data_IF_386790597859
#
_entry.id   IF_386790597859
#
_cell.length_a   1.000
_cell.length_b   1.000
_cell.length_c   1.000
_cell.angle_alpha   90.00
_cell.angle_beta   90.00
_cell.angle_gamma   90.00
#
_symmetry.space_group_name_H-M   'P 1'
#
loop_
_entity.id
_entity.type
_entity.pdbx_description
1 polymer ?
#
# COMPACT_ATOMS: atom_id res chain seq x y z
N UNK A 1 20.80 70.90 40.10
CA UNK A 1 20.55 71.09 38.62
C UNK A 1 20.65 69.90 37.75
N UNK A 2 20.09 69.46 36.99
CA UNK A 2 20.02 68.17 36.27
C UNK A 2 20.74 67.28 35.68
N UNK A 3 21.15 65.98 35.65
CA UNK A 3 21.18 65.69 34.19
C UNK A 3 20.33 64.40 33.85
N UNK A 4 19.21 64.98 32.97
CA UNK A 4 19.11 64.13 31.52
C UNK A 4 18.59 62.44 32.09
N UNK A 5 17.23 62.11 31.98
CA UNK A 5 16.83 61.12 31.26
C UNK A 5 17.92 60.10 30.39
N UNK A 6 18.49 58.74 30.67
CA UNK A 6 18.35 57.65 29.15
C UNK A 6 17.35 56.83 29.34
N UNK A 7 16.25 56.58 28.87
CA UNK A 7 15.48 56.07 28.51
C UNK A 7 16.02 54.48 28.39
N UNK A 8 15.53 53.49 28.92
CA UNK A 8 16.30 52.24 28.78
C UNK A 8 14.86 51.45 27.44
N UNK A 9 15.11 51.96 26.16
CA UNK A 9 14.71 51.36 25.32
C UNK A 9 14.64 49.43 25.46
N UNK A 10 12.86 49.03 26.01
CA UNK A 10 12.70 47.87 25.84
C UNK A 10 12.81 47.43 24.70
N UNK A 11 13.61 46.31 24.16
CA UNK A 11 13.03 45.56 23.09
C UNK A 11 12.82 44.55 23.11
N UNK A 12 11.05 45.17 22.77
CA UNK A 12 10.23 44.03 22.41
C UNK A 12 10.43 43.12 21.23
N UNK A 13 11.24 41.93 21.41
CA UNK A 13 11.53 40.62 20.49
C UNK A 13 9.96 40.11 19.75
N UNK A 14 9.59 41.44 18.76
CA UNK A 14 8.52 40.07 18.44
C UNK A 14 8.74 38.75 17.26
N UNK A 15 8.73 37.71 18.15
CA UNK A 15 8.14 36.80 17.49
C UNK A 15 7.52 36.73 16.09
N UNK A 16 7.85 36.92 14.85
CA UNK A 16 7.52 36.79 13.37
C UNK A 16 7.18 35.13 13.80
N UNK A 17 6.07 34.82 13.82
CA UNK A 17 5.69 33.73 13.49
C UNK A 17 5.61 33.41 11.92
N UNK A 18 6.75 33.20 11.25
CA UNK A 18 7.07 32.37 10.08
C UNK A 18 5.60 31.54 9.61
N UNK A 19 4.68 32.39 8.72
CA UNK A 19 3.58 31.54 8.15
C UNK A 19 4.67 30.43 7.12
N UNK A 20 4.38 29.08 7.44
CA UNK A 20 4.98 28.56 6.53
C UNK A 20 4.63 28.19 5.15
N UNK A 21 5.27 28.96 4.10
CA UNK A 21 4.76 29.54 2.73
C UNK A 21 4.29 28.11 2.21
N UNK A 22 3.53 27.68 1.24
CA UNK A 22 3.21 26.36 0.19
C UNK A 22 4.78 26.11 -0.07
N UNK A 23 4.97 24.89 -0.25
CA UNK A 23 6.82 24.33 -0.85
C UNK A 23 6.66 23.48 -1.52
N UNK A 24 6.89 23.07 -2.81
CA UNK A 24 6.91 22.28 -3.96
C UNK A 24 7.96 21.08 -3.32
N UNK A 25 7.27 19.63 -2.75
CA UNK A 25 8.17 18.71 -3.08
C UNK A 25 9.90 17.93 -3.56
N UNK A 26 10.14 19.32 -4.68
CA UNK A 26 10.91 18.95 -5.87
C UNK A 26 10.26 17.64 -6.83
N UNK A 27 10.63 17.45 -8.10
CA UNK A 27 10.40 16.43 -8.42
C UNK A 27 10.55 14.96 -7.71
N UNK A 28 9.83 14.02 -8.89
CA UNK A 28 9.47 12.58 -7.95
C UNK A 28 10.44 11.98 -8.25
N UNK A 29 11.65 12.26 -9.49
CA UNK A 29 12.71 11.70 -9.70
C UNK A 29 12.51 10.22 -10.29
N UNK A 30 11.59 10.11 -11.15
CA UNK A 30 11.61 9.13 -12.53
C UNK A 30 12.68 9.86 -13.22
N UNK A 31 13.26 8.85 -14.42
CA UNK A 31 13.67 9.15 -15.75
C UNK A 31 12.89 9.87 -16.53
N UNK A 32 13.42 10.84 -16.88
CA UNK A 32 12.94 11.81 -17.73
C UNK A 32 14.14 12.79 -18.19
N UNK A 33 13.01 12.41 -20.01
CA UNK A 33 14.30 13.37 -21.48
C UNK A 33 13.22 14.12 -21.84
N UNK A 34 13.48 14.91 -22.80
CA UNK A 34 12.69 15.61 -23.97
C UNK A 34 13.85 16.05 -24.68
N UNK A 35 13.23 16.04 -26.15
CA UNK A 35 14.27 16.63 -26.94
C UNK A 35 13.07 17.83 -27.89
N UNK A 36 12.39 18.01 -27.10
CA UNK A 36 11.01 18.99 -27.63
C UNK A 36 11.02 19.49 -26.61
N UNK A 37 10.28 21.17 -26.86
CA UNK A 37 10.15 21.95 -25.44
C UNK A 37 8.69 20.76 -24.34
N UNK A 38 9.27 21.04 -23.01
CA UNK A 38 8.31 20.36 -21.97
C UNK A 38 7.42 21.06 -21.75
N UNK A 39 6.13 20.19 -21.46
CA UNK A 39 4.86 20.95 -21.33
C UNK A 39 4.23 20.74 -19.67
N UNK A 40 3.75 21.72 -18.94
CA UNK A 40 3.92 21.88 -17.34
C UNK A 40 2.71 22.01 -17.26
N UNK A 41 1.70 21.68 -16.69
CA UNK A 41 0.60 21.81 -16.32
C UNK A 41 0.43 21.85 -14.71
N UNK A 42 0.53 23.03 -13.52
CA UNK A 42 -0.01 23.05 -12.38
C UNK A 42 -1.53 23.56 -11.85
N UNK A 43 -1.90 22.35 -10.71
CA UNK A 43 -3.15 22.38 -10.21
C UNK A 43 -3.28 23.00 -9.19
N UNK A 44 -4.18 23.55 -8.18
CA UNK A 44 -4.48 23.28 -7.54
C UNK A 44 -5.58 23.75 -7.03
N UNK A 45 -5.59 23.11 -5.37
CA UNK A 45 -7.40 23.37 -4.74
C UNK A 45 -6.99 24.53 -3.55
N UNK A 46 -8.16 25.46 -4.51
CA UNK A 46 -8.24 26.85 -3.71
C UNK A 46 -9.10 26.82 -2.55
N UNK A 47 -9.83 25.71 -2.04
CA UNK A 47 -10.87 25.83 -0.96
C UNK A 47 -10.33 24.38 -0.08
N UNK A 48 -8.96 24.25 0.37
CA UNK A 48 -8.61 23.20 0.83
C UNK A 48 -7.34 22.13 0.31
N UNK A 49 -6.98 20.88 0.19
CA UNK A 49 -6.22 19.95 -0.01
C UNK A 49 -6.67 19.17 -1.12
N UNK A 50 -5.98 18.28 -1.61
CA UNK A 50 -6.18 17.35 -2.88
C UNK A 50 -6.63 16.11 -2.01
N UNK A 51 -7.57 15.72 -2.32
CA UNK A 51 -8.54 14.24 -1.62
C UNK A 51 -8.76 13.52 -2.94
N UNK A 52 -7.91 13.27 -3.86
CA UNK A 52 -8.41 12.62 -5.32
C UNK A 52 -7.70 12.87 -6.22
N UNK A 53 -7.58 11.50 -7.45
CA UNK A 53 -6.88 11.57 -8.37
C UNK A 53 -7.51 11.00 -9.46
N UNK A 54 -7.98 11.86 -10.41
CA UNK A 54 -8.25 11.21 -11.69
C UNK A 54 -7.18 11.45 -12.89
N UNK A 55 -7.02 9.92 -13.50
CA UNK A 55 -6.04 9.93 -14.62
C UNK A 55 -7.02 9.68 -16.22
N UNK A 56 -6.79 9.93 -17.25
CA UNK A 56 -7.67 9.46 -18.09
C UNK A 56 -6.07 9.50 -19.13
N UNK A 57 -6.32 8.03 -19.88
CA UNK A 57 -4.76 7.55 -20.88
C UNK A 57 -5.31 8.05 -22.09
N UNK A 58 -4.82 8.47 -23.17
CA UNK A 58 -5.25 8.41 -24.57
C UNK A 58 -4.02 7.35 -25.26
N UNK A 59 -4.04 7.43 -26.50
CA UNK A 59 -2.60 6.49 -27.57
C UNK A 59 -3.04 7.14 -28.75
N UNK A 60 -2.60 7.91 -29.45
CA UNK A 60 -2.36 8.43 -31.31
C UNK A 60 -1.76 6.93 -31.37
N UNK A 61 -1.91 6.16 -32.52
CA UNK A 61 -1.54 4.98 -33.08
C UNK A 61 -0.69 5.42 -34.38
N UNK A 62 -0.96 6.71 -34.42
CA UNK A 62 -0.11 7.46 -36.14
C UNK A 62 1.18 8.16 -35.97
N UNK A 63 1.04 8.60 -34.81
CA UNK A 63 2.40 9.46 -34.31
C UNK A 63 2.89 8.46 -33.10
N UNK A 64 2.45 7.39 -32.93
CA UNK A 64 2.66 6.66 -31.42
C UNK A 64 2.92 7.29 -30.05
N UNK A 65 2.17 8.18 -30.05
CA UNK A 65 2.38 9.26 -28.66
C UNK A 65 1.23 8.54 -27.32
N UNK A 66 1.85 8.59 -26.33
CA UNK A 66 0.93 8.19 -25.35
C UNK A 66 0.58 9.50 -24.53
N UNK A 67 -0.63 9.75 -24.11
CA UNK A 67 -1.34 10.77 -23.71
C UNK A 67 -1.73 10.79 -22.40
N UNK A 68 -0.95 11.75 -21.01
CA UNK A 68 -1.70 11.36 -19.96
C UNK A 68 -2.23 12.91 -19.81
N UNK A 69 -3.96 12.67 -18.60
CA UNK A 69 -4.44 13.93 -18.68
C UNK A 69 -4.65 13.84 -16.83
N UNK A 70 -4.69 15.02 -16.17
CA UNK A 70 -5.01 14.33 -14.53
C UNK A 70 -5.99 15.25 -14.37
N UNK A 71 -7.06 15.23 -13.47
CA UNK A 71 -8.31 16.19 -12.77
C UNK A 71 -7.99 15.76 -11.19
N UNK A 72 -7.70 16.77 -10.37
CA UNK A 72 -7.85 16.56 -8.70
C UNK A 72 -9.32 16.70 -8.03
N UNK A 73 -9.56 16.05 -7.17
CA UNK A 73 -10.36 15.92 -6.15
C UNK A 73 -10.22 17.02 -4.96
N UNK A 74 -10.97 17.83 -5.26
CA UNK A 74 -10.43 19.21 -4.05
C UNK A 74 -11.62 19.42 -2.72
N UNK A 75 -10.96 18.46 -1.82
CA UNK A 75 -11.77 18.29 -0.39
C UNK A 75 -13.38 17.47 -1.55
N UNK A 76 -14.51 17.61 -1.68
CA UNK A 76 -15.58 16.90 -2.20
C UNK A 76 -15.66 17.34 -3.68
N UNK A 77 -14.90 17.90 -4.05
CA UNK A 77 -15.35 18.71 -5.75
C UNK A 77 -14.16 18.16 -6.35
N UNK A 78 -14.60 17.79 -7.39
CA UNK A 78 -13.70 17.33 -8.59
C UNK A 78 -13.33 18.56 -9.62
N UNK A 79 -12.28 19.02 -9.62
CA UNK A 79 -11.68 20.13 -10.55
C UNK A 79 -11.90 19.68 -12.36
N UNK A 80 -11.75 20.67 -13.03
CA UNK A 80 -11.18 20.64 -14.59
C UNK A 80 -9.93 19.87 -14.78
N UNK A 81 -9.81 19.06 -15.77
CA UNK A 81 -8.77 18.58 -16.26
C UNK A 81 -7.55 19.54 -16.06
N UNK A 82 -6.56 19.17 -16.05
CA UNK A 82 -5.25 19.98 -16.20
C UNK A 82 -4.64 20.77 -17.36
N UNK A 83 -5.50 20.25 -18.50
CA UNK A 83 -5.19 20.27 -19.91
C UNK A 83 -3.64 19.73 -20.11
N UNK A 84 -3.30 19.16 -20.04
CA UNK A 84 -2.51 18.09 -20.41
C UNK A 84 -2.47 17.97 -22.13
N UNK A 85 -1.65 17.46 -22.86
CA UNK A 85 -1.93 17.76 -24.39
C UNK A 85 -2.57 16.10 -24.54
N UNK A 86 -3.76 16.13 -24.85
CA UNK A 86 -4.42 14.76 -24.73
C UNK A 86 -5.68 14.97 -25.93
N UNK A 87 -5.59 13.94 -26.77
CA UNK A 87 -6.51 13.49 -27.91
C UNK A 87 -7.89 13.03 -27.32
N UNK A 88 -9.31 13.67 -27.59
CA UNK A 88 -10.32 12.63 -26.79
C UNK A 88 -10.37 11.60 -27.50
N UNK A 89 -10.42 11.68 -29.36
CA UNK A 89 -10.89 10.80 -30.34
C UNK A 89 -9.78 9.44 -29.77
N UNK A 90 -8.71 10.07 -29.18
CA UNK A 90 -7.72 8.69 -28.78
C UNK A 90 -7.77 8.46 -27.20
N UNK A 91 -8.67 8.61 -26.65
CA UNK A 91 -8.97 7.60 -25.49
C UNK A 91 -8.65 6.48 -25.06
N UNK A 92 -8.08 5.83 -23.96
CA UNK A 92 -8.01 4.37 -24.05
C UNK A 92 -8.81 3.74 -22.61
N UNK A 93 -8.84 4.80 -21.64
CA UNK A 93 -8.76 4.06 -20.60
C UNK A 93 -8.95 5.40 -19.27
N UNK A 94 -9.88 5.30 -18.35
CA UNK A 94 -9.77 6.59 -17.35
C UNK A 94 -9.79 5.93 -15.86
N UNK A 95 -9.29 6.81 -14.80
CA UNK A 95 -8.94 5.62 -13.47
C UNK A 95 -9.63 7.15 -12.83
N UNK A 96 -9.87 6.72 -11.39
CA UNK A 96 -10.20 7.64 -10.24
C UNK A 96 -9.56 7.42 -8.87
N UNK A 97 -9.11 7.79 -8.32
CA UNK A 97 -8.87 7.13 -6.85
C UNK A 97 -9.45 8.35 -5.61
N UNK A 98 -10.29 7.45 -4.96
CA UNK A 98 -10.51 9.11 -3.43
C UNK A 98 -9.77 8.55 -2.57
N UNK A 99 -9.18 9.55 -1.99
CA UNK A 99 -8.90 9.19 -0.68
C UNK A 99 -9.76 8.85 0.49
N UNK A 100 -9.98 7.62 1.00
CA UNK A 100 -11.72 7.25 1.87
C UNK A 100 -11.34 8.56 3.13
N UNK A 101 -12.56 8.92 3.52
CA UNK A 101 -13.19 9.73 4.90
C UNK A 101 -12.76 11.17 4.64
N UNK A 102 -12.76 11.84 3.54
CA UNK A 102 -11.85 13.30 3.02
C UNK A 102 -10.72 13.52 4.02
N UNK A 103 -9.72 12.09 4.15
CA UNK A 103 -8.30 12.18 3.95
C UNK A 103 -7.60 13.34 2.67
N UNK A 104 -6.52 13.49 2.82
CA UNK A 104 -5.85 14.33 2.25
C UNK A 104 -4.61 12.96 1.61
N UNK A 105 -4.64 13.62 0.36
CA UNK A 105 -3.34 13.38 -0.45
C UNK A 105 -2.12 13.97 0.33
N UNK A 106 -0.75 12.95 0.74
CA UNK A 106 -0.13 13.19 1.59
C UNK A 106 1.64 12.78 0.86
N UNK A 107 1.20 12.02 0.15
CA UNK A 107 2.13 11.83 -1.21
C UNK A 107 1.97 11.03 -2.45
N UNK A 108 2.87 10.58 -3.40
CA UNK A 108 2.51 10.44 -4.46
C UNK A 108 3.71 9.25 -5.16
N UNK A 109 3.12 8.05 -5.36
CA UNK A 109 4.44 7.13 -6.24
C UNK A 109 3.61 7.10 -7.42
N UNK A 110 4.74 6.95 -8.18
CA UNK A 110 4.37 6.51 -9.87
C UNK A 110 5.02 5.36 -9.91
N UNK A 111 4.99 5.15 -10.99
CA UNK A 111 5.41 4.16 -11.40
C UNK A 111 5.74 3.98 -12.99
N UNK A 112 6.65 4.06 -14.33
CA UNK A 112 6.46 4.32 -15.45
C UNK A 112 7.40 2.76 -16.13
N UNK A 113 6.71 2.64 -17.21
CA UNK A 113 6.75 1.45 -17.50
C UNK A 113 6.89 1.22 -19.38
N UNK A 114 7.44 0.11 -19.83
CA UNK A 114 7.20 0.40 -21.30
C UNK A 114 7.43 -0.79 -22.17
N UNK A 115 7.01 -0.88 -23.16
CA UNK A 115 6.32 -2.27 -23.89
C UNK A 115 6.94 -1.82 -25.52
N UNK A 116 8.27 -2.25 -25.10
CA UNK A 116 9.28 -2.02 -26.50
C UNK A 116 8.85 -2.14 -28.06
N UNK A 117 7.58 -3.86 -28.22
CA UNK A 117 6.86 -4.34 -29.16
C UNK A 117 5.70 -3.15 -29.06
N UNK A 118 5.58 -2.36 -29.99
CA UNK A 118 4.74 -1.14 -30.25
C UNK A 118 5.09 -0.02 -29.09
N UNK A 119 5.53 0.17 -28.78
CA UNK A 119 6.73 1.95 -28.31
C UNK A 119 5.47 2.11 -27.26
N UNK A 120 4.37 1.64 -26.53
CA UNK A 120 3.69 1.86 -25.47
C UNK A 120 4.56 2.29 -24.47
N UNK A 121 4.72 3.72 -23.93
CA UNK A 121 4.90 3.98 -22.82
C UNK A 121 3.73 3.87 -21.75
N UNK A 122 3.40 3.57 -20.56
CA UNK A 122 2.88 3.36 -19.27
C UNK A 122 2.66 3.57 -18.42
N UNK A 123 1.97 4.56 -17.79
CA UNK A 123 2.19 5.15 -16.58
C UNK A 123 0.69 4.69 -15.01
N UNK A 124 1.32 4.10 -13.91
CA UNK A 124 0.40 3.88 -13.02
C UNK A 124 0.93 4.89 -11.73
N UNK A 125 -0.45 5.05 -11.17
CA UNK A 125 -0.66 5.93 -9.84
C UNK A 125 -0.52 5.54 -8.33
N UNK A 126 -0.36 5.69 -7.20
CA UNK A 126 -0.49 5.26 -6.06
C UNK A 126 -0.34 6.61 -4.95
N UNK A 127 -1.49 6.88 -4.50
CA UNK A 127 -1.74 7.83 -3.58
C UNK A 127 -1.63 7.53 -2.10
N UNK A 128 -0.57 8.60 -1.45
CA UNK A 128 -0.46 7.97 0.34
C UNK A 128 -1.78 9.80 0.52
N UNK A 129 -2.65 8.51 1.24
CA UNK A 129 -4.19 9.52 2.11
C UNK A 129 -3.51 9.10 3.53
N UNK A 130 -2.96 10.73 3.70
CA UNK A 130 -2.52 11.02 5.75
C UNK A 130 -1.89 10.79 6.32
N UNK A 131 -0.72 9.55 5.42
CA UNK A 131 0.23 9.14 5.31
C UNK A 131 0.06 7.18 5.64
N UNK A 132 -1.52 6.54 5.01
CA UNK A 132 -1.07 5.71 4.44
C UNK A 132 -1.57 5.35 2.43
N UNK A 133 -0.48 4.58 1.96
CA UNK A 133 -0.41 4.05 1.27
C UNK A 133 -1.62 2.74 0.43
N UNK A 134 -2.01 3.86 -0.11
CA UNK A 134 -3.44 3.45 -0.79
C UNK A 134 -2.88 1.89 -2.21
N UNK A 135 -3.76 1.62 -2.81
CA UNK A 135 -3.28 0.68 -4.46
C UNK A 135 -2.91 1.50 -4.99
N UNK A 136 -2.82 0.93 -5.98
CA UNK A 136 -2.43 1.81 -7.19
C UNK A 136 -4.04 1.75 -8.22
N UNK A 137 -4.02 2.87 -8.86
CA UNK A 137 -4.96 3.61 -9.71
C UNK A 137 -5.85 2.28 -10.55
N UNK A 138 -4.47 1.36 -10.92
CA UNK A 138 -5.01 0.13 -11.99
C UNK A 138 -4.86 0.20 -12.82
N UNK A 139 -4.27 1.38 -14.35
CA UNK A 139 -4.10 1.94 -15.21
C UNK A 139 -3.39 0.77 -15.70
N UNK A 140 -3.97 0.30 -17.15
CA UNK A 140 -2.77 -0.82 -17.99
C UNK A 140 -1.31 -0.54 -18.09
N UNK A 141 -0.95 -0.92 -17.31
CA UNK A 141 0.36 -1.03 -17.28
C UNK A 141 1.71 -2.04 -17.72
N UNK A 142 2.29 -1.94 -18.46
CA UNK A 142 3.33 -2.69 -19.09
C UNK A 142 4.85 -2.62 -18.82
N UNK A 143 5.52 -4.13 -18.37
CA UNK A 143 7.35 -3.67 -18.32
C UNK A 143 7.59 -2.50 -17.40
N UNK A 144 7.49 -2.55 -15.96
CA UNK A 144 8.47 -1.48 -15.29
C UNK A 144 9.48 -1.29 -15.61
N UNK A 145 10.38 0.00 -15.39
CA UNK A 145 11.45 0.66 -15.87
C UNK A 145 11.70 1.08 -15.01
N UNK A 146 10.99 1.88 -14.11
CA UNK A 146 11.35 2.79 -13.03
C UNK A 146 10.34 2.84 -11.43
N UNK A 147 10.67 3.58 -10.60
CA UNK A 147 9.63 3.74 -9.96
C UNK A 147 9.80 4.94 -9.15
N UNK A 148 9.67 6.05 -8.82
CA UNK A 148 9.49 7.13 -7.51
C UNK A 148 8.43 7.16 -6.90
N UNK A 149 8.72 7.51 -5.47
CA UNK A 149 8.01 8.25 -4.78
C UNK A 149 8.53 9.47 -3.86
N UNK A 150 7.26 10.68 -3.78
CA UNK A 150 7.42 11.52 -2.93
C UNK A 150 6.54 11.81 -1.89
N UNK A 151 6.51 12.39 -0.46
CA UNK A 151 5.51 12.36 0.69
C UNK A 151 5.39 13.94 0.94
N UNK A 152 4.51 14.42 1.24
CA UNK A 152 4.50 16.19 1.58
C UNK A 152 5.24 15.82 2.96
N UNK A 153 6.76 17.06 3.66
CA UNK A 153 6.82 16.82 4.79
C UNK A 153 5.58 16.35 6.02
N UNK A 154 6.08 16.16 6.96
CA UNK A 154 5.77 15.88 8.11
C UNK A 154 4.47 16.59 8.37
N UNK A 155 2.96 16.55 8.68
CA UNK A 155 1.93 17.36 8.95
C UNK A 155 1.48 18.14 8.14
N UNK A 156 2.02 18.33 6.94
CA UNK A 156 1.49 19.15 5.69
C UNK A 156 1.26 17.94 4.53
N UNK A 157 -0.01 18.48 3.81
CA UNK A 157 -1.19 17.85 2.97
C UNK A 157 -0.64 18.75 1.47
N UNK A 158 -0.66 17.46 0.25
CA UNK A 158 -0.61 17.91 -1.01
C UNK A 158 -1.91 18.50 -0.96
N UNK A 159 -1.57 19.88 -1.33
CA UNK A 159 -2.63 20.95 -1.82
C UNK A 159 -2.38 21.48 -3.27
N UNK A 160 -1.52 21.00 -4.07
CA UNK A 160 -0.94 21.36 -5.18
C UNK A 160 -0.13 20.38 -6.01
N UNK A 161 -0.60 20.13 -7.57
CA UNK A 161 -0.08 19.06 -8.13
C UNK A 161 0.52 19.69 -9.53
N UNK A 162 1.89 19.10 -9.77
CA UNK A 162 2.66 19.68 -11.39
C UNK A 162 2.62 18.94 -12.31
N UNK A 163 2.47 18.33 -13.29
CA UNK A 163 2.93 17.02 -13.78
C UNK A 163 3.75 18.06 -14.96
N UNK A 164 4.88 17.45 -15.63
CA UNK A 164 5.68 17.61 -16.91
C UNK A 164 5.83 16.52 -17.87
N UNK A 165 5.44 16.89 -19.19
CA UNK A 165 5.55 15.89 -20.19
C UNK A 165 7.12 16.49 -20.89
N UNK A 166 7.54 15.30 -21.23
CA UNK A 166 8.66 15.46 -22.02
C UNK A 166 8.30 14.56 -23.43
N UNK A 167 8.86 14.44 -24.31
CA UNK A 167 8.91 13.80 -26.01
C UNK A 167 10.52 13.58 -26.26
N UNK A 168 10.48 12.35 -26.68
CA UNK A 168 12.04 11.73 -27.72
C UNK A 168 11.46 11.56 -28.72
N UNK A 169 11.63 12.36 -29.79
CA UNK A 169 11.77 11.48 -31.10
C UNK A 169 12.04 10.11 -31.61
N UNK A 170 13.53 9.73 -31.15
CA UNK A 170 13.81 8.47 -31.34
C UNK A 170 13.59 7.43 -30.58
N UNK A 171 12.73 6.74 -31.17
CA UNK A 171 11.79 5.66 -30.52
C UNK A 171 10.69 6.20 -29.45
N UNK A 172 10.33 7.59 -30.05
CA UNK A 172 8.69 7.67 -29.68
C UNK A 172 8.50 7.29 -27.97
N UNK A 173 9.24 8.25 -27.51
CA UNK A 173 9.26 8.40 -25.85
C UNK A 173 8.68 9.08 -25.40
N UNK A 174 7.51 8.79 -24.09
CA UNK A 174 6.70 10.51 -23.52
C UNK A 174 7.03 9.51 -21.91
N UNK A 175 8.08 10.66 -21.50
CA UNK A 175 7.74 10.95 -20.48
C UNK A 175 7.21 11.90 -19.59
N UNK A 176 6.89 11.45 -18.46
CA UNK A 176 6.31 11.93 -17.58
C UNK A 176 7.10 12.34 -16.08
N UNK A 177 6.85 13.59 -15.25
CA UNK A 177 7.72 13.86 -13.95
C UNK A 177 6.39 14.71 -13.61
N UNK A 178 6.62 14.77 -11.96
CA UNK A 178 5.52 14.75 -11.18
C UNK A 178 6.13 15.77 -9.70
N UNK A 179 5.89 17.04 -9.51
CA UNK A 179 5.70 17.54 -8.49
C UNK A 179 4.41 17.78 -7.21
N UNK A 180 4.84 17.98 -6.01
CA UNK A 180 3.88 17.71 -4.99
C UNK A 180 3.72 19.12 -3.95
N UNK A 181 2.74 20.55 -4.09
CA UNK A 181 2.55 20.93 -3.40
C UNK A 181 2.31 20.96 -1.99
N UNK A 182 3.04 21.22 -1.18
CA UNK A 182 2.83 20.75 0.39
C UNK A 182 2.13 22.18 1.32
N UNK A 183 1.78 22.34 2.18
CA UNK A 183 1.39 23.01 2.69
C UNK A 183 0.91 22.43 4.55
N UNK A 184 0.63 23.25 5.31
CA UNK A 184 0.30 22.41 6.75
C UNK A 184 -1.13 22.44 6.72
N UNK A 185 -1.79 21.67 8.21
CA UNK A 185 -3.14 21.74 8.09
C UNK A 185 -3.52 22.71 8.62
N UNK A 186 -2.97 23.79 9.16
CA UNK A 186 -3.09 24.94 9.88
C UNK A 186 -4.03 26.20 9.16
N UNK A 187 -3.71 26.07 7.89
CA UNK A 187 -3.66 26.97 6.79
C UNK A 187 -4.52 26.98 6.04
N UNK A 188 -5.86 26.26 5.65
CA UNK A 188 -6.90 25.79 5.25
C UNK A 188 -8.10 25.86 6.28
N UNK A 189 -8.47 26.88 7.04
CA UNK A 189 -9.34 26.94 7.81
C UNK A 189 -8.91 26.22 9.24
N UNK A 190 -8.04 26.62 10.26
CA UNK A 190 -8.00 26.50 11.41
C UNK A 190 -8.46 27.62 12.17
N UNK A 191 -9.40 28.53 11.98
CA UNK A 191 -9.93 28.74 12.86
C UNK A 191 -11.51 28.18 13.36
N UNK A 192 -11.53 27.46 14.44
CA UNK A 192 -12.61 26.71 14.71
C UNK A 192 -12.86 25.40 14.66
N UNK A 193 -12.13 24.98 14.90
CA UNK A 193 -13.25 23.27 15.80
C UNK A 193 -12.72 23.08 16.91
N UNK A 194 -13.73 22.86 17.87
CA UNK A 194 -13.67 22.89 19.52
C UNK A 194 -12.00 22.19 19.80
N UNK A 195 -11.92 22.65 20.82
CA UNK A 195 -10.66 21.90 21.75
C UNK A 195 -10.80 20.07 22.03
N UNK A 196 -10.76 19.70 20.89
CA UNK A 196 -10.76 18.01 21.41
C UNK A 196 -9.73 17.92 22.49
N UNK A 197 -10.08 16.67 23.37
CA UNK A 197 -9.34 16.77 24.78
C UNK A 197 -8.19 15.66 23.86
N UNK A 198 -7.28 15.49 24.74
CA UNK A 198 -5.74 14.38 23.94
C UNK A 198 -5.98 13.02 25.10
N UNK A 199 -5.62 12.20 23.85
CA UNK A 199 -5.63 10.72 24.55
C UNK A 199 -5.23 10.46 25.60
N UNK A 200 -4.18 10.98 25.94
CA UNK A 200 -3.84 11.12 27.41
C UNK A 200 -4.64 11.50 28.50
N UNK A 201 -5.46 12.80 28.19
CA UNK A 201 -6.47 13.29 28.83
C UNK A 201 -8.20 12.31 29.11
N UNK A 202 -8.06 12.02 28.16
CA UNK A 202 -9.20 10.51 28.07
C UNK A 202 -8.95 9.28 28.70
N UNK A 203 -7.54 9.25 29.05
CA UNK A 203 -6.99 7.84 29.54
C UNK A 203 -6.52 6.55 28.03
N UNK A 204 -6.80 7.27 26.94
CA UNK A 204 -6.47 6.04 25.62
C UNK A 204 -5.16 6.54 25.23
N UNK A 205 -4.44 4.85 25.03
CA UNK A 205 -2.99 4.80 24.02
C UNK A 205 -2.83 6.05 23.25
N UNK A 206 -2.08 6.05 22.68
CA UNK A 206 -1.21 6.95 21.71
C UNK A 206 -1.25 5.91 20.50
N UNK A 207 -1.44 4.79 20.79
CA UNK A 207 -1.35 4.01 19.25
C UNK A 207 -2.57 4.08 19.03
N UNK A 208 -2.94 4.76 18.03
CA UNK A 208 -4.57 4.03 18.00
C UNK A 208 -4.49 2.65 17.53
N UNK A 209 -4.27 2.14 16.02
CA UNK A 209 -4.02 0.33 15.82
C UNK A 209 -4.11 -0.53 17.25
N UNK A 210 -4.05 -0.25 18.20
CA UNK A 210 -4.28 -0.69 19.57
C UNK A 210 -5.62 -0.96 20.13
N UNK A 211 -6.62 0.24 19.42
CA UNK A 211 -8.07 0.70 20.10
C UNK A 211 -8.83 -0.39 19.60
N UNK A 212 -9.66 -0.89 21.18
CA UNK A 212 -10.98 -1.65 20.96
C UNK A 212 -12.14 -0.60 20.78
N UNK A 213 -13.26 -1.53 19.93
CA UNK A 213 -14.48 -0.46 19.68
C UNK A 213 -14.96 -0.09 21.36
N UNK A 214 -14.66 -0.14 22.07
CA UNK A 214 -14.61 0.21 23.25
C UNK A 214 -13.69 1.59 23.66
N UNK A 215 -12.88 1.38 23.41
CA UNK A 215 -11.59 2.44 22.89
C UNK A 215 -12.22 4.01 22.09
N UNK A 216 -12.65 3.32 20.93
CA UNK A 216 -13.67 4.46 20.19
C UNK A 216 -14.84 5.20 20.90
N UNK A 217 -15.40 3.66 21.78
CA UNK A 217 -16.75 4.65 22.07
C UNK A 217 -16.21 5.39 23.16
N UNK A 218 -15.25 5.37 23.61
CA UNK A 218 -14.51 6.43 25.09
C UNK A 218 -14.46 7.56 24.13
N UNK A 219 -13.63 7.25 23.40
CA UNK A 219 -13.02 8.90 22.03
C UNK A 219 -14.49 9.42 21.74
N UNK A 220 -15.09 8.66 21.10
CA UNK A 220 -16.47 9.28 20.50
C UNK A 220 -17.51 10.37 21.77
N UNK A 221 -17.74 9.49 23.31
CA UNK A 221 -17.83 10.11 24.28
C UNK A 221 -17.22 11.69 24.53
N UNK A 222 -15.63 12.02 24.60
CA UNK A 222 -15.21 12.54 24.80
C UNK A 222 -15.04 13.83 23.84
N UNK A 223 -15.38 13.44 22.23
CA UNK A 223 -16.10 14.29 21.47
C UNK A 223 -17.55 14.60 21.54
N UNK A 224 -18.11 13.98 22.07
CA UNK A 224 -19.64 14.87 22.44
C UNK A 224 -20.38 13.96 21.28
N UNK A 225 -19.97 12.69 20.90
CA UNK A 225 -20.42 12.07 19.78
C UNK A 225 -20.70 11.01 20.70
N UNK A 226 -20.97 10.45 21.50
CA UNK A 226 -21.15 9.36 22.78
C UNK A 226 -22.75 8.48 22.13
N UNK A 227 -23.22 9.28 21.74
CA UNK A 227 -25.11 8.73 21.56
C UNK A 227 -24.24 7.72 19.72
N UNK A 228 -23.41 7.71 19.54
CA UNK A 228 -23.10 6.87 18.58
C UNK A 228 -22.37 5.78 18.69
N UNK A 229 -22.10 5.42 19.99
CA UNK A 229 -20.99 4.57 20.84
C UNK A 229 -21.34 3.50 20.73
N UNK A 230 -22.67 2.86 20.99
CA UNK A 230 -23.03 1.53 20.46
C UNK A 230 -23.10 1.25 19.16
N UNK A 231 -23.44 2.22 18.17
CA UNK A 231 -23.59 1.49 16.76
C UNK A 231 -21.72 1.07 16.16
N UNK A 232 -20.81 1.87 17.01
CA UNK A 232 -19.38 1.58 16.63
C UNK A 232 -19.05 0.25 17.32
N UNK A 233 -19.26 0.14 18.46
CA UNK A 233 -18.74 -0.87 19.30
C UNK A 233 -20.17 -2.39 18.57
N UNK A 234 -20.95 -2.39 18.10
CA UNK A 234 -21.98 -3.03 17.47
C UNK A 234 -21.14 -3.58 15.94
N UNK A 235 -20.25 -2.49 15.34
CA UNK A 235 -20.04 -2.85 14.13
C UNK A 235 -18.79 -3.23 14.09
N UNK A 236 -17.68 -3.48 15.40
CA UNK A 236 -16.38 -3.89 15.29
C UNK A 236 -15.72 -2.62 14.92
N UNK A 237 -16.18 -1.77 15.00
CA UNK A 237 -15.22 -0.24 14.78
C UNK A 237 -13.60 -0.04 15.75
N UNK A 238 -12.76 -0.73 15.32
CA UNK A 238 -11.71 -1.19 15.98
C UNK A 238 -10.63 0.10 15.18
N UNK A 239 -9.92 0.51 16.23
CA UNK A 239 -8.65 1.90 15.53
C UNK A 239 -7.91 1.39 14.67
N UNK A 240 -8.05 -0.46 14.25
CA UNK A 240 -7.06 -0.58 13.41
C UNK A 240 -8.26 -0.35 11.52
N UNK A 241 -9.23 0.04 11.80
CA UNK A 241 -10.63 -0.02 10.95
C UNK A 241 -11.27 1.03 10.96
N UNK A 242 -10.73 1.95 11.42
CA UNK A 242 -11.85 2.76 11.64
C UNK A 242 -11.53 4.32 10.92
N UNK A 243 -10.00 4.31 10.60
CA UNK A 243 -9.54 5.33 9.40
C UNK A 243 -9.77 4.45 8.01
N UNK A 244 -10.87 3.40 8.09
CA UNK A 244 -11.42 2.78 6.52
C UNK A 244 -12.60 3.24 6.40
N UNK A 245 -13.31 3.62 6.80
CA UNK A 245 -14.55 3.99 7.04
C UNK A 245 -14.85 5.16 6.18
N UNK A 246 -16.46 5.39 5.74
CA UNK A 246 -16.55 6.21 4.49
C UNK A 246 -17.82 6.99 5.05
N UNK A 247 -18.16 8.11 4.98
CA UNK A 247 -19.53 8.96 5.15
C UNK A 247 -20.75 7.92 4.61
N UNK A 248 -20.87 7.35 4.36
CA UNK A 248 -21.82 6.34 4.10
C UNK A 248 -22.37 5.08 4.75
N UNK A 249 -20.93 5.08 5.25
CA UNK A 249 -20.90 3.85 6.83
C UNK A 249 -21.28 4.77 7.98
N UNK A 250 -21.31 6.12 7.88
CA UNK A 250 -21.81 6.92 8.69
C UNK A 250 -22.93 6.57 9.42
N UNK A 251 -23.52 6.92 7.63
CA UNK A 251 -25.16 7.24 7.30
C UNK A 251 -25.90 5.85 7.86
N UNK A 252 -25.25 4.65 7.49
CA UNK A 252 -25.52 3.37 7.82
C UNK A 252 -25.14 2.58 8.79
N UNK A 253 -24.78 3.70 10.18
CA UNK A 253 -24.82 3.18 11.17
C UNK A 253 -25.68 4.28 12.19
N UNK A 254 -26.58 5.37 11.10
CA UNK A 254 -27.82 5.95 11.69
C UNK A 254 -26.93 7.36 12.15
N UNK A 255 -25.92 8.03 11.96
CA UNK A 255 -25.35 9.08 11.99
C UNK A 255 -25.73 10.11 10.91
N UNK A 256 -27.08 10.23 11.04
CA UNK A 256 -27.86 10.97 10.27
C UNK A 256 -27.58 12.79 9.90
N UNK A 257 -27.28 13.15 10.81
CA UNK A 257 -26.85 14.46 11.35
C UNK A 257 -25.71 14.67 10.56
N UNK A 258 -25.73 15.50 9.63
CA UNK A 258 -24.80 16.29 8.71
C UNK A 258 -23.29 17.17 9.59
N UNK A 259 -23.91 17.75 10.58
CA UNK A 259 -22.83 18.31 11.22
C UNK A 259 -21.73 17.53 11.88
N UNK A 260 -22.43 16.28 12.67
CA UNK A 260 -21.65 15.25 13.49
C UNK A 260 -21.34 14.31 12.57
N UNK A 261 -21.38 14.23 11.30
CA UNK A 261 -20.38 13.45 10.25
C UNK A 261 -19.27 14.27 10.01
N UNK A 262 -19.67 15.69 9.24
CA UNK A 262 -18.38 16.35 8.97
C UNK A 262 -17.50 16.54 9.86
N UNK A 263 -18.19 16.88 11.34
CA UNK A 263 -17.11 16.82 13.06
C UNK A 263 -16.52 15.91 13.47
N UNK A 264 -16.99 14.66 12.90
CA UNK A 264 -16.47 13.07 13.24
C UNK A 264 -15.22 12.65 12.18
N UNK A 265 -15.96 13.15 10.49
CA UNK A 265 -14.51 13.32 10.08
C UNK A 265 -13.61 14.11 9.93
N UNK A 266 -13.50 14.87 10.28
CA UNK A 266 -12.27 15.97 10.56
C UNK A 266 -11.50 15.74 11.90
N UNK A 267 -12.30 15.32 12.66
CA UNK A 267 -11.57 14.34 14.37
C UNK A 267 -11.19 13.55 13.96
N UNK A 268 -11.20 12.79 12.98
CA UNK A 268 -10.79 11.29 12.90
C UNK A 268 -9.43 11.80 11.81
N UNK A 269 -9.72 12.64 11.00
CA UNK A 269 -8.63 13.30 10.18
C UNK A 269 -7.22 13.71 11.19
N UNK A 270 -7.36 14.46 12.06
CA UNK A 270 -6.73 15.24 13.14
C UNK A 270 -6.32 13.74 14.10
N UNK A 271 -6.67 13.00 14.56
CA UNK A 271 -6.52 11.51 15.22
C UNK A 271 -5.34 10.59 14.24
N UNK A 272 -5.85 10.39 13.24
CA UNK A 272 -5.03 10.12 12.03
C UNK A 272 -3.72 10.33 12.24
N UNK A 273 -3.83 11.75 12.16
CA UNK A 273 -2.68 12.42 11.59
C UNK A 273 -1.42 13.00 13.40
N UNK A 274 -2.11 13.04 14.02
CA UNK A 274 -1.47 12.78 15.03
C UNK A 274 -0.58 11.59 15.72
N UNK A 275 -1.40 10.25 14.93
CA UNK A 275 -0.86 9.06 15.22
C UNK A 275 0.04 8.99 14.34
N UNK A 276 0.36 9.14 13.34
CA UNK A 276 0.96 8.96 12.02
C UNK A 276 2.48 10.40 12.14
N UNK A 277 2.37 11.51 13.33
CA UNK A 277 3.05 11.89 13.80
C UNK A 277 3.72 11.21 15.06
N UNK A 278 2.95 11.01 15.51
CA UNK A 278 3.52 9.87 16.98
C UNK A 278 4.90 9.06 16.47
N UNK A 279 4.12 8.05 15.24
CA UNK A 279 4.75 6.93 14.72
C UNK A 279 6.08 7.49 14.57
N UNK A 280 6.47 8.38 13.44
CA UNK A 280 7.24 8.92 13.11
C UNK A 280 8.57 9.48 14.44
N UNK A 281 8.08 9.81 15.43
CA UNK A 281 8.51 10.52 16.49
C UNK A 281 9.06 9.68 17.34
N UNK A 282 8.53 8.17 17.15
CA UNK A 282 9.07 7.11 17.97
C UNK A 282 9.75 6.09 17.14
N UNK A 283 10.07 6.56 16.14
CA UNK A 283 10.88 5.65 14.48
C UNK A 283 10.20 4.36 14.43
N UNK A 284 9.32 3.86 14.46
CA UNK A 284 8.19 2.68 14.65
C UNK A 284 7.17 3.14 13.36
N UNK A 285 7.31 1.90 12.39
CA UNK A 285 6.04 2.10 11.37
C UNK A 285 5.70 1.35 12.07
N UNK A 286 4.16 2.07 12.60
CA UNK A 286 2.86 1.38 12.73
C UNK A 286 1.98 1.01 11.85
N UNK A 287 1.99 -0.89 12.20
CA UNK A 287 0.68 -1.50 11.53
C UNK A 287 -0.30 -1.92 12.19
N UNK A 288 -1.53 -2.33 11.60
CA UNK A 288 -2.47 -2.83 11.80
C UNK A 288 -2.22 -3.79 13.17
N UNK A 289 -2.99 -4.30 14.10
CA UNK A 289 -2.92 -5.39 15.22
C UNK A 289 -3.84 -6.23 14.18
N UNK A 290 -4.06 -6.32 13.14
CA UNK A 290 -4.35 -7.76 12.09
C UNK A 290 -3.54 -8.10 11.33
N UNK A 291 -2.47 -8.50 11.18
CA UNK A 291 -1.70 -9.22 10.24
C UNK A 291 -2.20 -10.12 9.51
N UNK A 292 -1.58 -10.62 8.30
CA UNK A 292 -1.95 -11.60 7.37
C UNK A 292 -2.10 -12.52 8.19
N UNK A 293 -2.42 -14.12 8.52
CA UNK A 293 -2.50 -15.57 9.12
C UNK A 293 -0.99 -15.72 8.64
N UNK A 294 -0.04 -16.41 9.26
CA UNK A 294 0.86 -17.31 8.73
C UNK A 294 0.37 -18.88 7.60
N UNK A 295 -0.17 -18.37 6.47
CA UNK A 295 -0.57 -19.56 6.00
C UNK A 295 -0.12 -21.19 6.33
N UNK A 296 0.98 -21.27 6.50
CA UNK A 296 1.29 -22.85 6.98
C UNK A 296 0.94 -22.95 8.50
N UNK A 297 1.02 -22.16 8.93
CA UNK A 297 0.52 -22.09 10.80
C UNK A 297 -0.72 -22.42 10.39
N UNK A 298 -1.67 -21.68 9.51
CA UNK A 298 -3.14 -21.69 9.38
C UNK A 298 -3.12 -23.47 8.77
N UNK A 299 -2.49 -24.16 8.23
CA UNK A 299 -2.71 -25.01 7.21
C UNK A 299 -2.94 -25.31 6.23
N UNK A 300 -2.86 -23.95 5.74
CA UNK A 300 -3.45 -23.54 4.53
C UNK A 300 -2.35 -23.44 3.01
N UNK A 301 -2.69 -23.99 1.94
CA UNK A 301 -1.33 -24.02 0.66
C UNK A 301 -1.05 -22.06 0.09
N UNK A 302 -0.04 -22.59 -0.12
CA UNK A 302 0.32 -21.57 -0.88
C UNK A 302 0.32 -20.81 -1.83
N UNK A 303 -0.47 -21.75 -2.47
CA UNK A 303 -0.85 -21.63 -3.91
C UNK A 303 -2.80 -20.63 -3.91
N UNK A 304 -2.80 -19.73 -3.34
CA UNK A 304 -3.52 -18.79 -2.99
C UNK A 304 -5.04 -19.38 -4.33
N UNK A 305 -4.78 -18.94 -5.31
CA UNK A 305 -5.81 -19.45 -6.39
C UNK A 305 -6.83 -20.32 -6.82
N UNK A 306 -5.66 -21.89 -6.06
CA UNK A 306 -6.54 -22.73 -6.32
C UNK A 306 -7.31 -22.97 -4.90
N UNK A 307 -7.46 -22.43 -4.17
CA UNK A 307 -8.29 -22.26 -2.72
C UNK A 307 -9.51 -23.03 -3.13
N UNK A 308 -10.26 -24.37 -2.36
CA UNK A 308 -11.39 -24.62 -2.34
C UNK A 308 -11.88 -23.01 -1.24
N UNK A 309 -13.50 -23.98 -1.31
CA UNK A 309 -14.20 -22.66 -0.28
C UNK A 309 -14.04 -23.08 1.52
N UNK A 310 -13.34 -24.39 1.56
CA UNK A 310 -13.06 -25.12 2.57
C UNK A 310 -11.99 -24.06 3.43
N UNK A 311 -11.16 -23.81 2.12
CA UNK A 311 -9.27 -23.31 2.60
C UNK A 311 -9.68 -21.50 2.85
N UNK A 312 -10.51 -20.88 1.71
CA UNK A 312 -11.04 -19.86 2.31
C UNK A 312 -12.10 -19.74 3.50
N UNK A 313 -12.73 -20.62 4.04
CA UNK A 313 -13.58 -20.66 5.24
C UNK A 313 -12.21 -20.69 5.93
N UNK A 314 -11.60 -21.53 6.05
CA UNK A 314 -10.17 -21.84 6.79
C UNK A 314 -9.49 -20.34 7.11
N UNK A 315 -9.13 -19.71 6.12
CA UNK A 315 -8.44 -18.49 6.11
C UNK A 315 -9.37 -17.52 6.69
N UNK A 316 -10.70 -17.15 6.66
CA UNK A 316 -11.38 -16.42 7.34
C UNK A 316 -11.82 -16.53 9.08
N UNK A 317 -11.49 -17.84 9.09
CA UNK A 317 -11.17 -17.88 10.38
C UNK A 317 -9.48 -17.58 11.00
N UNK A 318 -8.95 -18.27 9.86
CA UNK A 318 -7.33 -17.17 10.69
C UNK A 318 -7.07 -15.85 11.30
N UNK A 319 -7.91 -15.50 10.50
CA UNK A 319 -8.19 -13.85 10.66
C UNK A 319 -9.11 -13.64 12.03
N UNK A 320 -9.63 -14.54 12.71
CA UNK A 320 -10.76 -13.84 13.51
C UNK A 320 -11.70 -14.05 13.26
N UNK A 321 -12.45 -14.51 11.93
CA UNK A 321 -13.55 -14.15 11.63
C UNK A 321 -14.40 -15.44 11.39
N UNK A 322 -14.40 -16.37 11.82
CA UNK A 322 -14.76 -17.58 11.87
C UNK A 322 -16.45 -17.76 12.18
N UNK A 323 -16.99 -16.92 12.68
CA UNK A 323 -18.47 -16.60 12.54
C UNK A 323 -18.85 -16.25 11.27
N UNK A 324 -18.24 -16.13 10.09
CA UNK A 324 -18.46 -15.52 8.73
C UNK A 324 -18.43 -16.78 7.68
N UNK A 325 -17.20 -17.96 8.30
CA UNK A 325 -17.00 -18.98 7.59
C UNK A 325 -18.15 -19.89 7.09
N UNK A 326 -19.08 -19.74 7.45
CA UNK A 326 -20.60 -20.62 6.77
C UNK A 326 -20.81 -19.76 5.42
N UNK A 327 -20.70 -18.30 5.25
CA UNK A 327 -20.72 -17.74 4.35
C UNK A 327 -20.49 -17.67 3.30
N UNK A 328 -19.17 -17.82 3.55
CA UNK A 328 -18.09 -17.84 2.60
C UNK A 328 -18.26 -19.54 1.73
N UNK A 329 -18.43 -20.77 2.25
CA UNK A 329 -19.00 -21.84 2.08
C UNK A 329 -20.41 -21.82 1.70
N UNK A 330 -21.37 -21.41 1.99
CA UNK A 330 -22.50 -21.08 1.15
C UNK A 330 -22.49 -20.29 0.15
N UNK A 331 -21.97 -19.36 0.11
CA UNK A 331 -21.60 -18.82 -1.33
C UNK A 331 -21.02 -19.20 -2.33
N UNK A 332 -20.17 -20.27 -1.98
CA UNK A 332 -19.14 -20.94 -2.55
C UNK A 332 -17.81 -20.02 -3.36
N UNK A 333 -17.72 -19.33 -2.24
CA UNK A 333 -16.17 -18.63 -2.43
C UNK A 333 -15.29 -19.44 -2.68
N UNK A 334 -14.29 -19.36 -3.89
CA UNK A 334 -13.42 -19.71 -3.75
C UNK A 334 -11.94 -19.16 -4.05
N UNK A 335 -10.58 -19.15 -4.22
CA UNK A 335 -9.83 -18.67 -4.03
C UNK A 335 -9.55 -17.55 -5.38
N UNK A 336 -9.58 -18.20 -6.65
CA UNK A 336 -10.28 -17.64 -7.40
C UNK A 336 -10.84 -16.13 -7.48
N UNK A 337 -11.83 -16.27 -7.02
CA UNK A 337 -13.21 -15.42 -6.69
C UNK A 337 -13.00 -14.15 -5.46
N UNK A 338 -12.32 -14.78 -4.39
CA UNK A 338 -12.22 -14.40 -3.54
C UNK A 338 -11.32 -12.80 -3.49
N UNK A 339 -10.85 -12.48 -4.38
CA UNK A 339 -10.07 -11.08 -4.67
C UNK A 339 -10.96 -10.31 -5.55
N UNK A 340 -11.85 -10.87 -6.06
CA UNK A 340 -13.04 -9.91 -6.47
C UNK A 340 -14.08 -9.58 -5.60
N UNK A 341 -14.13 -9.88 -4.43
CA UNK A 341 -14.99 -9.57 -3.08
C UNK A 341 -14.89 -8.03 -2.92
N UNK A 342 -15.42 -6.96 -2.09
CA UNK A 342 -15.73 -5.92 -2.60
C UNK A 342 -16.63 -5.64 -1.23
N UNK A 343 -17.19 -4.66 -0.50
CA UNK A 343 -17.80 -4.55 1.03
C UNK A 343 -18.96 -4.76 0.41
N UNK A 344 -19.41 -4.36 -0.91
CA UNK A 344 -21.00 -4.64 -0.99
C UNK A 344 -21.24 -6.02 -1.48
N UNK A 345 -20.49 -6.28 -1.94
CA UNK A 345 -20.76 -7.93 -2.12
C UNK A 345 -20.53 -8.67 -0.80
N UNK A 346 -19.67 -8.12 0.48
CA UNK A 346 -19.74 -8.98 1.91
C UNK A 346 -20.80 -9.20 2.25
N UNK A 347 -21.68 -7.59 2.19
CA UNK A 347 -22.82 -7.45 2.76
C UNK A 347 -24.34 -7.88 1.93
N UNK A 348 -23.95 -8.09 0.72
CA UNK A 348 -24.59 -8.91 -0.03
C UNK A 348 -24.88 -10.31 0.42
N UNK A 349 -24.00 -10.96 1.01
CA UNK A 349 -23.52 -12.36 1.12
C UNK A 349 -24.24 -12.47 2.68
N UNK A 350 -24.09 -11.14 3.43
CA UNK A 350 -24.78 -11.26 5.21
C UNK A 350 -23.65 -11.07 5.81
N UNK A 351 -23.02 -10.49 5.87
CA UNK A 351 -21.30 -10.48 6.59
C UNK A 351 -21.49 -8.76 7.19
N UNK A 352 -22.54 -8.69 8.26
CA UNK A 352 -23.72 -7.59 8.67
C UNK A 352 -22.98 -6.38 9.23
N UNK A 353 -21.54 -6.83 9.94
CA UNK A 353 -20.98 -5.93 10.62
C UNK A 353 -20.03 -5.07 8.86
N UNK A 354 -20.04 -3.79 9.94
CA UNK A 354 -19.27 -2.95 8.39
C UNK A 354 -17.23 -3.08 8.82
N UNK A 355 -16.94 -3.06 10.36
CA UNK A 355 -15.89 -3.04 10.54
C UNK A 355 -15.22 -4.65 10.13
N UNK A 356 -16.21 -5.93 10.48
CA UNK A 356 -15.58 -7.02 9.70
C UNK A 356 -15.44 -7.13 8.32
N UNK A 357 -16.08 -6.12 7.74
CA UNK A 357 -16.39 -6.52 5.92
C UNK A 357 -14.82 -5.84 5.30
N UNK A 358 -14.86 -4.22 6.42
CA UNK A 358 -13.44 -3.16 6.00
C UNK A 358 -12.33 -3.86 5.95
N UNK A 359 -11.96 -5.07 6.90
CA UNK A 359 -11.03 -6.08 7.38
C UNK A 359 -11.31 -6.86 6.52
N UNK A 360 -11.74 -7.46 6.20
CA UNK A 360 -11.74 -8.66 4.92
C UNK A 360 -11.36 -8.01 3.40
N UNK A 361 -12.08 -6.95 3.62
CA UNK A 361 -11.10 -6.41 2.12
C UNK A 361 -10.06 -6.07 2.42
N UNK A 362 -9.66 -5.39 3.19
CA UNK A 362 -8.36 -4.46 3.71
C UNK A 362 -6.86 -6.28 3.51
N UNK A 363 -7.57 -7.87 4.28
CA UNK A 363 -6.83 -8.59 4.39
C UNK A 363 -6.70 -9.13 3.25
N UNK A 364 -7.89 -9.42 2.18
CA UNK A 364 -7.89 -10.27 0.64
C UNK A 364 -6.57 -8.90 0.09
N UNK A 365 -6.59 -7.93 -0.06
CA UNK A 365 -5.72 -7.08 -0.68
C UNK A 365 -4.46 -7.51 -0.38
N UNK A 366 -3.95 -6.98 1.23
CA UNK A 366 -2.56 -7.49 1.33
C UNK A 366 -2.47 -8.49 0.95
N UNK A 367 -2.86 -9.92 0.91
CA UNK A 367 -2.96 -10.55 0.53
C UNK A 367 -2.90 -10.80 -0.84
N UNK A 368 -3.50 -10.74 -1.63
CA UNK A 368 -3.28 -10.25 -3.46
C UNK A 368 -1.74 -9.44 -3.47
N UNK A 369 -1.12 -8.61 -2.65
CA UNK A 369 0.06 -7.92 -2.79
C UNK A 369 1.13 -8.81 -2.21
N UNK A 370 0.77 -9.75 -0.95
CA UNK A 370 2.15 -10.70 -1.07
C UNK A 370 2.43 -11.49 -1.99
N UNK A 371 1.34 -12.48 -2.62
CA UNK A 371 1.03 -12.86 -3.78
C UNK A 371 1.96 -12.74 -4.91
N UNK A 372 1.59 -11.38 -5.41
CA UNK A 372 2.01 -11.21 -6.69
C UNK A 372 3.60 -10.36 -6.54
N UNK A 373 4.38 -9.75 -5.25
CA UNK A 373 5.06 -9.32 -5.11
C UNK A 373 6.17 -10.94 -4.59
N UNK A 374 5.94 -12.20 -4.06
CA UNK A 374 6.10 -13.28 -4.44
C UNK A 374 6.80 -13.76 -5.80
N UNK A 375 5.77 -13.82 -6.27
CA UNK A 375 5.17 -14.06 -7.82
C UNK A 375 7.05 -13.33 -8.78
N UNK A 376 6.15 -11.78 -9.00
CA UNK A 376 7.29 -11.05 -9.17
C UNK A 376 9.01 -11.48 -8.84
N UNK A 377 9.22 -11.47 -7.69
CA UNK A 377 10.18 -12.08 -7.08
C UNK A 377 10.52 -13.72 -7.33
N UNK A 378 10.19 -14.44 -7.63
CA UNK A 378 10.38 -15.60 -7.94
C UNK A 378 10.63 -15.39 -9.45
N UNK A 379 10.04 -14.72 -10.67
CA UNK A 379 10.09 -15.03 -11.90
C UNK A 379 11.50 -14.16 -11.84
N UNK A 380 12.23 -13.23 -11.27
CA UNK A 380 12.76 -12.70 -10.88
C UNK A 380 14.19 -13.87 -10.84
N UNK A 381 14.26 -14.28 -9.47
CA UNK A 381 14.77 -15.63 -9.55
C UNK A 381 15.15 -16.71 -10.47
N UNK A 382 14.23 -16.80 -11.02
CA UNK A 382 14.55 -18.10 -12.14
C UNK A 382 14.97 -17.10 -13.84
N UNK A 383 14.88 -15.94 -13.49
CA UNK A 383 15.63 -15.01 -14.91
C UNK A 383 16.90 -15.12 -14.39
N UNK A 384 17.18 -14.34 -13.07
CA UNK A 384 18.68 -14.88 -12.41
C UNK A 384 19.16 -16.03 -12.60
N UNK A 385 18.45 -17.13 -12.70
CA UNK A 385 18.96 -18.38 -12.24
C UNK A 385 19.57 -19.15 -14.18
N UNK A 386 18.51 -18.63 -14.65
CA UNK A 386 18.82 -18.96 -16.31
C UNK A 386 19.95 -18.85 -17.24
N UNK A 387 20.58 -17.52 -16.62
CA UNK A 387 22.10 -17.80 -17.45
C UNK A 387 23.36 -18.24 -16.85
N UNK A 388 23.03 -19.12 -15.66
CA UNK A 388 24.18 -19.87 -14.86
C UNK A 388 24.60 -20.95 -15.07
N UNK A 389 23.42 -21.49 -15.89
CA UNK A 389 23.21 -22.76 -16.85
C UNK A 389 24.20 -23.10 -18.56
N UNK A 390 24.72 -21.56 -18.83
CA UNK A 390 25.91 -21.42 -20.27
C UNK A 390 26.99 -21.87 -20.03
N UNK A 391 27.67 -22.77 -20.27
CA UNK A 391 29.27 -23.25 -20.02
C UNK A 391 30.32 -22.34 -19.49
N UNK A 392 31.61 -22.62 -19.84
CA UNK A 392 32.97 -21.95 -18.77
C UNK A 392 33.74 -20.98 -19.44
N UNK A 393 33.86 -19.92 -18.78
CA UNK A 393 34.72 -19.07 -18.82
C UNK A 393 35.51 -17.92 -18.00
N UNK A 394 36.08 -18.08 -16.85
CA UNK A 394 37.47 -17.01 -16.09
C UNK A 394 35.97 -16.15 -15.49
N UNK A 395 36.85 -15.80 -13.97
CA UNK A 395 37.90 -16.35 -12.98
C UNK A 395 37.87 -15.75 -11.65
N UNK A 396 38.99 -16.11 -10.87
CA UNK A 396 38.68 -15.53 -9.66
C UNK A 396 38.15 -14.59 -9.23
N UNK A 397 37.37 -14.52 -7.28
CA UNK A 397 38.22 -13.89 -6.47
C UNK A 397 37.66 -14.23 -5.04
N UNK A 398 38.38 -14.36 -3.97
CA UNK A 398 37.95 -14.31 -2.18
C UNK A 398 37.25 -15.19 -1.42
N UNK A 399 38.69 -15.99 -1.22
CA UNK A 399 39.05 -16.94 -0.17
C UNK A 399 39.01 -16.14 1.19
N UNK A 400 38.45 -15.46 1.73
CA UNK A 400 38.05 -15.18 3.59
C UNK A 400 36.83 -15.34 4.09
N UNK A 401 35.86 -15.92 3.66
CA UNK A 401 34.17 -16.25 4.19
C UNK A 401 33.82 -17.44 4.28
N UNK A 402 34.88 -18.46 3.81
CA UNK A 402 34.81 -19.75 4.13
C UNK A 402 35.06 -20.79 5.21
N UNK A 403 35.32 -20.30 6.24
CA UNK A 403 35.78 -21.13 7.55
C UNK A 403 34.83 -20.62 8.25
N UNK A 404 34.11 -19.83 8.30
CA UNK A 404 33.30 -19.54 9.31
C UNK A 404 31.95 -20.19 9.05
N UNK A 405 31.79 -20.29 7.33
CA UNK A 405 30.92 -21.27 7.21
C UNK A 405 30.54 -22.60 7.33
N UNK A 406 32.03 -22.85 7.02
CA UNK A 406 31.95 -24.28 7.15
C UNK A 406 31.80 -25.38 8.66
N UNK A 407 32.19 -24.20 10.12
CA UNK A 407 31.70 -24.76 11.23
C UNK A 407 30.31 -24.42 11.63
N UNK A 408 29.32 -23.81 10.84
CA UNK A 408 28.30 -23.93 11.16
C UNK A 408 27.25 -24.62 10.08
N UNK A 409 27.84 -25.09 8.67
CA UNK A 409 27.41 -26.14 8.09
C UNK A 409 27.96 -27.65 8.71
N UNK A 410 29.20 -27.73 9.37
CA UNK A 410 29.07 -29.16 10.46
C UNK A 410 28.11 -29.59 11.72
N UNK A 411 28.05 -27.99 12.33
CA UNK A 411 26.73 -28.37 12.98
C UNK A 411 25.59 -28.63 12.62
N UNK A 412 25.19 -28.02 11.09
CA UNK A 412 23.35 -28.13 11.15
C UNK A 412 23.69 -29.52 9.82
N UNK A 413 24.70 -30.47 9.86
CA UNK A 413 24.86 -31.58 9.33
C UNK A 413 24.57 -32.69 10.33
N UNK A 414 24.92 -32.51 11.72
CA UNK A 414 24.66 -33.18 13.01
C UNK A 414 23.31 -33.28 13.25
N UNK A 415 22.64 -32.10 13.31
CA UNK A 415 21.52 -32.20 13.16
C UNK A 415 20.32 -32.65 12.64
N UNK A 416 20.79 -32.89 11.35
CA UNK A 416 20.15 -33.34 10.25
C UNK A 416 20.32 -34.61 10.27
N UNK A 417 21.46 -35.47 10.59
CA UNK A 417 21.48 -36.96 11.03
C UNK A 417 20.94 -37.06 11.67
N UNK A 418 20.37 -36.86 12.96
CA UNK A 418 19.98 -36.98 13.85
C UNK A 418 17.92 -37.12 13.04
N UNK A 419 17.86 -36.28 12.38
CA UNK A 419 16.63 -36.20 12.31
C UNK A 419 16.00 -36.84 10.80
N UNK A 420 16.81 -37.35 10.77
CA UNK A 420 17.08 -38.62 9.43
C UNK A 420 16.82 -40.26 9.71
N UNK A 421 17.16 -40.04 10.73
CA UNK A 421 17.40 -41.56 11.65
C UNK A 421 15.81 -41.61 11.75
N UNK A 422 14.78 -40.55 12.40
CA UNK A 422 13.81 -40.39 13.01
C UNK A 422 12.66 -41.03 11.75
N UNK A 423 12.73 -40.77 10.45
CA UNK A 423 11.99 -40.60 9.77
C UNK A 423 11.69 -41.74 8.66
N UNK A 424 12.32 -43.32 9.19
CA UNK A 424 12.80 -44.07 8.29
C UNK A 424 11.15 -44.58 7.69
N UNK A 425 10.78 -44.47 6.32
CA UNK A 425 9.52 -45.38 5.89
C UNK A 425 9.23 -44.45 4.45
N UNK A 426 9.78 -45.95 2.87
CA UNK A 426 9.43 -46.05 2.35
C UNK A 426 10.01 -45.40 1.23
N UNK A 427 11.07 -46.08 0.56
CA UNK A 427 11.54 -45.27 -1.02
C UNK A 427 12.33 -47.00 -1.35
N UNK A 428 12.12 -47.82 -2.21
CA UNK A 428 12.56 -48.84 -2.58
C UNK A 428 14.20 -48.27 -2.94
N UNK A 429 15.28 -48.73 -2.42
CA UNK A 429 16.83 -49.18 -2.60
C UNK A 429 17.04 -47.88 -3.24
N UNK A 430 16.50 -47.08 -3.66
CA UNK A 430 17.54 -45.87 -3.94
C UNK A 430 18.15 -44.82 -2.94
N UNK A 431 19.31 -44.14 -2.57
CA UNK A 431 19.54 -43.28 -1.68
C UNK A 431 19.40 -41.91 -2.15
N UNK A 432 19.06 -40.71 -1.73
CA UNK A 432 18.72 -39.82 -1.87
C UNK A 432 20.02 -38.90 -2.49
N UNK A 433 20.08 -38.15 -3.42
CA UNK A 433 21.48 -37.12 -3.36
C UNK A 433 21.81 -36.00 -2.71
N UNK A 434 22.35 -35.59 -2.65
CA UNK A 434 22.73 -33.76 -1.94
C UNK A 434 22.35 -33.08 -2.59
N UNK A 435 21.76 -32.99 -3.96
CA UNK A 435 20.96 -32.11 -4.43
C UNK A 435 19.61 -32.25 -4.32
N UNK A 436 18.86 -33.52 -4.26
CA UNK A 436 17.56 -34.00 -3.46
C UNK A 436 17.40 -32.89 -2.30
N UNK A 437 18.29 -33.29 -1.47
CA UNK A 437 18.54 -33.31 0.02
C UNK A 437 18.37 -31.78 0.12
N UNK A 438 19.07 -30.89 -1.01
CA UNK A 438 18.65 -29.31 -0.55
C UNK A 438 17.86 -29.00 -1.37
N UNK A 439 16.74 -29.61 -2.57
CA UNK A 439 15.64 -28.98 -2.82
C UNK A 439 14.68 -29.19 -1.41
N UNK A 440 15.13 -30.28 -0.73
CA UNK A 440 13.53 -30.60 0.78
C UNK A 440 14.43 -29.50 1.14
N UNK A 441 15.37 -29.01 1.59
CA UNK A 441 15.92 -28.27 2.78
C UNK A 441 15.20 -26.66 2.04
N UNK A 442 14.99 -26.46 0.54
CA UNK A 442 14.50 -25.30 0.27
C UNK A 442 13.09 -25.16 0.46
N UNK A 443 12.26 -26.09 0.63
CA UNK A 443 10.79 -26.18 1.15
C UNK A 443 10.45 -26.73 -0.05
N UNK A 444 10.80 -27.48 -0.94
CA UNK A 444 10.40 -28.29 -2.10
C UNK A 444 9.68 -29.56 -1.70
N UNK A 445 8.45 -29.93 -1.64
CA UNK A 445 7.62 -31.07 -1.38
C UNK A 445 8.04 -32.19 -2.77
N UNK A 446 8.25 -33.40 -2.21
CA UNK A 446 8.22 -34.71 -2.87
C UNK A 446 7.32 -34.78 -4.64
N UNK A 447 6.10 -34.44 -4.04
CA UNK A 447 4.90 -34.17 -4.94
C UNK A 447 5.48 -33.34 -5.97
N UNK A 448 5.84 -32.32 -5.96
CA UNK A 448 6.81 -31.31 -6.52
C UNK A 448 8.22 -32.10 -7.44
N UNK A 449 9.10 -32.22 -6.65
CA UNK A 449 10.04 -33.09 -7.33
C UNK A 449 9.41 -33.85 -8.20
N UNK A 450 8.85 -35.26 -7.60
CA UNK A 450 8.19 -36.08 -8.84
C UNK A 450 7.32 -35.55 -9.89
N UNK A 451 6.90 -34.50 -10.08
CA UNK A 451 6.15 -33.61 -10.63
C UNK A 451 7.52 -33.11 -12.06
N UNK A 452 8.58 -32.61 -11.22
CA UNK A 452 9.40 -32.53 -12.23
C UNK A 452 10.33 -33.52 -12.77
N UNK A 453 10.67 -34.35 -12.35
CA UNK A 453 11.05 -35.85 -12.29
C UNK A 453 10.33 -36.07 -13.70
N UNK A 454 8.66 -36.22 -13.74
CA UNK A 454 7.81 -36.07 -14.72
C UNK A 454 7.77 -35.55 -15.81
N UNK A 455 8.01 -34.33 -15.90
CA UNK A 455 8.28 -33.78 -16.83
C UNK A 455 10.07 -33.27 -17.58
N UNK A 456 10.78 -33.81 -16.57
CA UNK A 456 12.17 -33.99 -17.14
C UNK A 456 12.86 -35.25 -16.31
N UNK A 457 12.55 -36.47 -17.40
CA UNK A 457 13.10 -37.64 -15.96
C UNK A 457 14.96 -37.79 -16.59
N UNK A 458 15.43 -36.88 -17.25
CA UNK A 458 16.76 -37.12 -17.28
C UNK A 458 17.18 -36.60 -15.79
N UNK A 459 16.96 -36.02 -15.12
CA UNK A 459 17.19 -35.32 -13.73
C UNK A 459 16.93 -36.42 -12.81
N UNK A 460 16.51 -37.81 -13.17
CA UNK A 460 16.25 -38.38 -12.22
C UNK A 460 17.24 -39.38 -11.34
N UNK A 461 18.60 -39.42 -12.13
CA UNK A 461 19.96 -39.70 -11.50
C UNK A 461 20.45 -38.83 -11.25
N UNK A 462 20.25 -37.48 -10.77
CA UNK A 462 20.44 -36.59 -10.33
C UNK A 462 19.96 -36.62 -8.36
N UNK A 463 18.95 -36.52 -8.64
CA UNK A 463 17.72 -36.79 -7.59
C UNK A 463 18.32 -38.08 -6.27
N UNK A 464 18.20 -38.95 -7.63
CA UNK A 464 18.45 -40.87 -6.71
C UNK A 464 19.45 -41.50 -7.62
N UNK A 465 20.09 -41.92 -6.23
CA UNK A 465 21.36 -42.80 -6.74
C UNK A 465 21.11 -44.27 -6.68
#
# INVERSE_FOLDING_TARGET
MSPTRGARAAFAACLLVGHAAAEWSGILGLPFKSDKQVEQRAMHCHSGYITGLQVRRGRNSKDDTDFYDFKLKCGSRWGPWSGMAYEEQNHKEEKSFECPMKMHMTGLEVKQGRKELGDVDSYDFKLQCSGVWQSYLGLSFSNEKAKAATECPAGMMAYGWRAYRGFVRRGDQDFYEFELNCKEAGMAGAEAVRKAPTLREIGLPQNVFVWSAKDVGTWLKALGLGEYAPAFEMNKLQGDVIFLLLESHLVDMGMHKIGDRLYFMEVLTQLHDATNAWSRAIGQQLTSTRTLPNLHRAGLPLEVVSWSSKEVASFVRALGLGEWQELFMKHRVQGDVMFSLKEDTLAEMGVSRIGDRLYLVDCLQSLYEELTAWKKTKDEKIRAAVPALGGPGGSADSSYQAAAAAAMLQAQQQQARANAQAAGGGFGGRKPTAALQKLIAQGYSMQEIMQLLKARPELLPKFFQ
#
